data_IF_179733869057
#
_entry.id   IF_179733869057
#
_cell.length_a   1.000
_cell.length_b   1.000
_cell.length_c   1.000
_cell.angle_alpha   90.00
_cell.angle_beta   90.00
_cell.angle_gamma   90.00
#
_symmetry.space_group_name_H-M   'P 1'
#
loop_
_entity.id
_entity.type
_entity.pdbx_description
1 polymer ?
#
# COMPACT_ATOMS: atom_id res chain seq x y z
N UNK A 1 -27.12 14.14 19.99
CA UNK A 1 -26.41 13.28 19.50
C UNK A 1 -24.89 14.01 19.39
N UNK A 2 -23.88 13.93 19.48
CA UNK A 2 -22.36 14.64 18.89
C UNK A 2 -22.07 14.13 18.02
N UNK A 3 -21.47 14.69 16.91
CA UNK A 3 -20.92 13.92 16.29
C UNK A 3 -19.28 14.50 15.54
N UNK A 4 -18.20 13.41 15.56
CA UNK A 4 -17.05 14.28 15.80
C UNK A 4 -16.49 13.23 14.43
N UNK A 5 -15.83 13.83 13.57
CA UNK A 5 -14.59 13.72 12.41
C UNK A 5 -13.49 14.02 12.80
N UNK A 6 -12.49 12.39 12.82
CA UNK A 6 -11.20 12.27 13.34
C UNK A 6 -9.84 13.79 12.10
N UNK A 7 -10.17 14.64 13.22
CA UNK A 7 -8.78 15.02 12.04
C UNK A 7 -7.47 14.52 11.51
N UNK A 8 -7.10 13.22 12.23
CA UNK A 8 -5.76 12.62 11.55
C UNK A 8 -6.34 11.08 10.84
N UNK A 9 -7.84 11.12 10.48
CA UNK A 9 -8.24 10.54 9.52
C UNK A 9 -8.19 11.20 7.89
N UNK A 10 -7.95 10.50 6.77
CA UNK A 10 -8.36 11.38 5.16
C UNK A 10 -6.77 10.63 4.68
N UNK A 11 -7.05 11.07 3.48
CA UNK A 11 -5.85 11.00 2.67
C UNK A 11 -4.53 10.94 3.19
N UNK A 12 -3.30 10.28 2.73
CA UNK A 12 -1.93 10.03 3.09
C UNK A 12 -1.25 11.05 2.10
N UNK A 13 -0.37 11.70 2.30
CA UNK A 13 0.38 12.97 1.66
C UNK A 13 0.53 12.45 -0.21
N UNK A 14 0.91 10.86 -0.09
CA UNK A 14 1.09 9.91 -1.03
C UNK A 14 -0.39 10.20 -2.13
N UNK A 15 -1.46 9.41 -1.67
CA UNK A 15 -2.49 9.68 -2.15
C UNK A 15 -3.29 11.02 -2.33
N UNK A 16 -2.89 12.25 -1.67
CA UNK A 16 -3.33 13.32 -1.94
C UNK A 16 -2.90 13.53 -3.13
N UNK A 17 -1.33 13.95 -3.59
CA UNK A 17 -0.62 14.22 -4.69
C UNK A 17 -0.94 13.16 -6.24
N UNK A 18 -1.35 11.71 -5.70
CA UNK A 18 -1.59 11.04 -7.09
C UNK A 18 -2.82 12.10 -7.84
N UNK A 19 -3.71 12.14 -6.67
CA UNK A 19 -4.97 12.54 -6.88
C UNK A 19 -5.06 14.23 -7.69
N UNK A 20 -4.01 15.00 -7.18
CA UNK A 20 -3.98 16.46 -7.52
C UNK A 20 -3.61 15.61 -8.90
N UNK A 21 -2.61 15.17 -9.33
CA UNK A 21 -1.74 14.76 -10.46
C UNK A 21 -3.08 14.84 -11.40
N UNK A 22 -4.52 13.60 -11.13
CA UNK A 22 -5.13 13.43 -11.90
C UNK A 22 -5.89 14.58 -12.24
N UNK A 23 -6.42 15.43 -11.52
CA UNK A 23 -7.11 16.41 -11.35
C UNK A 23 -6.99 17.84 -12.24
N UNK A 24 -5.26 17.68 -12.12
CA UNK A 24 -4.86 19.03 -12.71
C UNK A 24 -4.69 18.41 -13.86
N UNK A 25 -4.13 16.98 -14.71
CA UNK A 25 -4.08 16.49 -15.74
C UNK A 25 -5.47 16.55 -16.77
N UNK A 26 -6.66 16.28 -15.60
CA UNK A 26 -7.52 16.25 -16.20
C UNK A 26 -8.28 17.38 -16.41
N UNK A 27 -8.15 18.75 -15.82
CA UNK A 27 -8.34 20.05 -16.06
C UNK A 27 -7.47 20.60 -17.36
N UNK A 28 -6.74 19.68 -17.75
CA UNK A 28 -5.65 20.10 -18.98
C UNK A 28 -6.66 20.31 -20.39
N UNK A 29 -7.91 19.05 -20.07
CA UNK A 29 -8.29 18.08 -21.00
C UNK A 29 -7.68 17.23 -21.55
N UNK A 30 -8.20 16.30 -22.60
CA UNK A 30 -7.74 15.39 -23.48
C UNK A 30 -8.01 13.69 -22.67
N UNK A 31 -7.98 12.32 -23.07
CA UNK A 31 -7.84 11.70 -22.05
C UNK A 31 -6.70 11.45 -21.29
N UNK A 32 -6.85 11.02 -20.19
CA UNK A 32 -6.03 10.20 -19.49
C UNK A 32 -6.60 9.08 -18.45
N UNK A 33 -5.02 8.05 -18.74
CA UNK A 33 -5.72 7.06 -18.60
C UNK A 33 -5.18 6.38 -17.42
N UNK A 34 -5.50 5.47 -16.20
CA UNK A 34 -4.62 5.32 -14.95
C UNK A 34 -4.39 3.82 -14.85
N UNK A 35 -3.24 3.75 -14.74
CA UNK A 35 -2.89 1.90 -14.46
C UNK A 35 -3.18 1.60 -12.82
N UNK A 36 -4.66 1.29 -13.25
CA UNK A 36 -5.31 0.31 -11.55
C UNK A 36 -6.11 1.62 -10.82
N UNK A 37 -6.71 0.99 -10.44
CA UNK A 37 -7.71 2.04 -9.32
C UNK A 37 -6.34 2.65 -8.65
N UNK A 38 -6.65 4.28 -8.71
CA UNK A 38 -5.44 5.65 -8.60
C UNK A 38 -5.77 5.14 -7.00
N UNK A 39 -6.54 4.88 -6.10
CA UNK A 39 -6.81 4.78 -4.70
C UNK A 39 -7.86 3.48 -4.36
N UNK A 40 -7.29 2.70 -3.00
CA UNK A 40 -8.27 1.68 -2.92
C UNK A 40 -9.67 2.39 -2.12
N UNK A 41 -10.49 3.15 -3.02
CA UNK A 41 -11.86 3.58 -2.65
C UNK A 41 -12.49 3.78 -3.52
N UNK A 42 -14.14 2.95 -3.97
CA UNK A 42 -14.73 3.04 -5.30
C UNK A 42 -15.21 4.64 -4.96
N UNK A 43 -16.14 5.05 -4.44
CA UNK A 43 -16.26 6.10 -4.11
C UNK A 43 -15.54 7.28 -5.13
N UNK A 44 -14.42 7.40 -4.26
CA UNK A 44 -13.66 8.79 -5.24
C UNK A 44 -12.20 7.79 -6.86
N UNK A 45 -12.67 6.84 -7.28
CA UNK A 45 -12.46 6.29 -8.36
C UNK A 45 -13.71 6.53 -9.22
N UNK A 46 -15.08 6.92 -8.62
CA UNK A 46 -16.24 6.84 -9.28
C UNK A 46 -16.39 8.46 -9.66
N UNK A 47 -15.79 9.27 -8.79
CA UNK A 47 -15.64 10.69 -8.86
C UNK A 47 -14.55 11.01 -9.71
N UNK A 48 -13.54 10.28 -9.78
CA UNK A 48 -12.46 10.75 -10.85
C UNK A 48 -13.08 10.11 -12.44
N UNK A 49 -14.03 9.03 -12.28
CA UNK A 49 -14.48 8.46 -13.62
C UNK A 49 -15.25 9.33 -13.70
N UNK A 50 -16.30 10.24 -13.28
CA UNK A 50 -17.01 11.25 -13.56
C UNK A 50 -16.26 12.43 -14.62
N UNK A 51 -15.27 12.84 -13.99
CA UNK A 51 -14.35 13.22 -14.72
C UNK A 51 -13.55 13.19 -15.44
N UNK A 52 -13.14 12.21 -16.42
CA UNK A 52 -13.05 11.62 -17.43
C UNK A 52 -11.90 10.60 -16.90
N UNK A 53 -11.22 9.84 -15.80
CA UNK A 53 -10.40 9.60 -15.68
C UNK A 53 -10.81 7.85 -16.17
N UNK A 54 -9.69 7.30 -16.86
CA UNK A 54 -10.18 6.02 -17.57
C UNK A 54 -9.22 5.25 -17.02
N UNK A 55 -9.58 4.10 -15.97
CA UNK A 55 -8.61 2.92 -15.42
C UNK A 55 -8.66 1.99 -16.30
N UNK A 56 -7.56 1.46 -16.42
CA UNK A 56 -6.76 0.13 -17.21
C UNK A 56 -6.32 -0.62 -16.40
N UNK A 57 -6.05 -1.78 -17.09
CA UNK A 57 -4.84 -2.45 -16.77
C UNK A 57 -3.29 -2.80 -17.47
N UNK A 58 -2.56 -3.74 -17.08
CA UNK A 58 -1.45 -4.01 -17.86
C UNK A 58 -1.81 -4.06 -19.46
N UNK A 59 -2.18 -5.20 -19.35
CA UNK A 59 -2.96 -5.98 -21.34
C UNK A 59 -3.35 -4.56 -21.71
N UNK A 60 -4.02 -3.79 -21.16
CA UNK A 60 -4.67 -2.92 -21.93
C UNK A 60 -3.55 -1.47 -22.31
N UNK A 61 -3.06 -1.46 -21.10
CA UNK A 61 -1.94 -0.41 -21.68
C UNK A 61 -0.65 -0.95 -22.62
N UNK A 62 -0.72 -2.41 -22.58
CA UNK A 62 -0.28 -2.94 -23.44
C UNK A 62 0.08 -2.51 -24.92
N UNK A 63 -1.69 -2.45 -25.17
CA UNK A 63 -2.16 -2.02 -26.57
C UNK A 63 -2.27 -0.63 -27.22
N UNK A 64 -2.34 0.45 -25.69
CA UNK A 64 -2.14 1.61 -25.89
C UNK A 64 -0.95 2.24 -26.79
N UNK A 65 -0.91 3.03 -27.39
CA UNK A 65 0.07 4.06 -28.17
C UNK A 65 -0.20 5.44 -28.29
N UNK A 66 0.89 6.26 -27.85
CA UNK A 66 0.67 7.97 -28.12
C UNK A 66 -0.35 8.61 -27.13
N UNK A 67 -0.28 7.81 -26.10
CA UNK A 67 -1.62 8.37 -25.31
C UNK A 67 -0.61 8.93 -23.56
N UNK A 68 -1.49 9.41 -22.77
CA UNK A 68 -0.67 9.73 -20.98
C UNK A 68 -1.62 8.65 -20.41
N UNK A 69 -0.34 8.72 -19.28
CA UNK A 69 -0.51 6.74 -18.49
C UNK A 69 -0.49 7.57 -16.98
N UNK A 70 -1.44 8.03 -16.07
CA UNK A 70 -1.05 8.52 -14.69
C UNK A 70 -0.81 6.23 -13.91
N UNK A 71 0.33 6.58 -13.17
CA UNK A 71 0.85 5.39 -12.28
C UNK A 71 0.89 6.16 -10.82
N UNK A 72 -0.15 5.14 -9.92
CA UNK A 72 -0.65 5.70 -9.16
C UNK A 72 0.63 5.72 -8.14
N UNK A 73 -0.03 6.01 -6.92
CA UNK A 73 0.88 6.02 -5.30
C UNK A 73 1.75 5.14 -5.10
N UNK A 74 1.26 3.65 -5.54
CA UNK A 74 1.65 2.68 -5.41
C UNK A 74 3.06 1.88 -6.07
N UNK A 75 3.48 2.66 -7.87
CA UNK A 75 4.64 2.32 -8.17
C UNK A 75 4.88 1.11 -8.97
N UNK A 76 5.01 1.25 -10.02
CA UNK A 76 5.17 0.15 -10.82
C UNK A 76 6.63 -0.88 -11.19
N UNK A 77 7.06 -2.04 -11.85
CA UNK A 77 7.78 -2.28 -11.94
C UNK A 77 8.75 -1.42 -12.92
N UNK A 78 10.02 -2.33 -13.40
CA UNK A 78 10.71 -1.32 -14.43
C UNK A 78 10.43 -1.48 -15.63
N UNK A 79 9.45 -2.86 -16.03
CA UNK A 79 9.21 -3.56 -17.25
C UNK A 79 7.93 -2.35 -17.39
N UNK A 80 6.98 -1.55 -16.49
CA UNK A 80 5.95 -0.91 -16.98
C UNK A 80 6.85 0.32 -17.83
N UNK A 81 7.68 0.83 -17.12
CA UNK A 81 8.74 2.33 -17.71
C UNK A 81 9.03 1.76 -19.25
N UNK A 82 9.28 0.71 -19.24
CA UNK A 82 9.84 0.22 -20.49
C UNK A 82 8.84 0.04 -21.86
N UNK A 83 7.71 -0.89 -21.27
CA UNK A 83 6.57 -0.33 -21.91
C UNK A 83 6.34 0.48 -22.31
N UNK A 84 6.06 1.46 -21.85
CA UNK A 84 5.81 3.27 -21.93
C UNK A 84 6.36 3.43 -22.84
N UNK A 85 8.14 3.44 -22.92
CA UNK A 85 8.97 3.80 -23.24
C UNK A 85 8.63 3.24 -25.03
N UNK A 86 8.20 2.08 -25.38
CA UNK A 86 8.07 1.06 -26.06
C UNK A 86 6.93 1.72 -27.39
N UNK A 87 6.37 1.91 -26.47
CA UNK A 87 4.83 2.37 -26.67
C UNK A 87 4.55 4.04 -27.42
N UNK A 88 5.68 4.47 -26.97
CA UNK A 88 5.32 6.51 -27.15
C UNK A 88 4.06 6.82 -25.78
N UNK A 89 4.24 6.38 -24.64
CA UNK A 89 3.42 6.38 -23.84
C UNK A 89 4.23 7.59 -22.94
N UNK A 90 3.07 8.73 -22.53
CA UNK A 90 3.84 10.00 -21.90
C UNK A 90 3.39 9.59 -20.12
N UNK A 91 4.40 9.01 -19.55
CA UNK A 91 4.21 8.54 -17.83
C UNK A 91 3.51 10.14 -17.16
N UNK A 92 2.65 10.65 -16.34
CA UNK A 92 2.58 11.07 -15.29
C UNK A 92 2.64 9.81 -14.11
N UNK A 93 4.12 10.23 -13.46
CA UNK A 93 4.31 9.14 -12.62
C UNK A 93 3.86 9.73 -11.19
N UNK A 94 3.00 9.49 -10.46
CA UNK A 94 2.14 9.92 -8.89
C UNK A 94 2.66 9.10 -8.02
N UNK A 95 3.85 8.30 -8.33
CA UNK A 95 4.01 6.92 -7.30
C UNK A 95 5.03 8.18 -6.20
N UNK A 96 4.41 7.51 -5.04
CA UNK A 96 4.83 7.79 -3.46
C UNK A 96 6.13 8.00 -3.20
N UNK A 97 6.77 9.19 -3.00
CA UNK A 97 8.60 9.10 -2.98
C UNK A 97 9.02 8.27 -1.42
N UNK A 98 7.71 7.99 -0.73
CA UNK A 98 8.37 6.72 0.45
C UNK A 98 8.40 5.17 -0.50
N UNK A 99 7.56 5.22 -1.24
CA UNK A 99 7.69 3.75 -2.09
C UNK A 99 8.81 4.09 -3.21
N UNK A 100 8.75 5.36 -3.51
CA UNK A 100 10.23 5.18 -4.81
C UNK A 100 11.36 4.63 -3.72
N UNK A 101 11.89 5.45 -2.76
CA UNK A 101 12.69 5.15 -1.75
C UNK A 101 13.38 3.67 -1.56
N UNK A 102 11.44 2.68 -1.24
CA UNK A 102 11.63 1.78 -1.20
C UNK A 102 12.17 0.39 -2.26
N UNK A 103 11.45 1.24 -3.44
CA UNK A 103 11.86 0.47 -4.50
C UNK A 103 13.67 0.54 -4.84
N UNK A 104 14.03 2.23 -4.47
CA UNK A 104 15.57 2.65 -5.09
C UNK A 104 16.36 1.52 -3.89
N UNK A 105 15.67 1.29 -2.94
CA UNK A 105 16.68 0.12 -1.69
C UNK A 105 16.32 -1.41 -2.54
N UNK A 106 15.55 -1.40 -2.38
CA UNK A 106 15.68 -2.82 -2.38
C UNK A 106 16.16 -3.07 -4.15
N UNK A 107 15.94 -2.68 -5.14
CA UNK A 107 16.94 -2.72 -6.11
C UNK A 107 18.33 -2.18 -6.10
N UNK A 108 18.77 -1.75 -5.15
CA UNK A 108 20.25 -1.55 -5.05
C UNK A 108 20.84 -2.93 -4.12
N UNK A 109 20.06 -3.19 -3.55
CA UNK A 109 20.48 -4.49 -2.16
C UNK A 109 20.47 -5.00 -3.53
N UNK A 110 19.52 -5.42 -4.37
CA UNK A 110 19.76 -6.45 -5.25
C UNK A 110 20.96 -6.55 -6.51
N UNK A 111 21.00 -5.35 -6.52
CA UNK A 111 22.22 -5.14 -7.55
C UNK A 111 23.41 -5.60 -6.80
N UNK A 112 23.95 -5.35 -5.63
CA UNK A 112 25.04 -5.15 -4.83
C UNK A 112 25.03 -6.53 -4.21
N UNK A 113 24.06 -7.55 -4.42
CA UNK A 113 24.15 -8.89 -3.83
C UNK A 113 24.67 -9.54 -4.60
N UNK A 114 25.73 -10.66 -4.34
CA UNK A 114 26.17 -12.06 -5.33
C UNK A 114 24.96 -12.34 -5.80
N UNK A 115 24.54 -12.59 -7.11
CA UNK A 115 23.31 -13.28 -7.62
C UNK A 115 24.34 -14.28 -8.47
N UNK A 116 24.29 -15.59 -8.49
CA UNK A 116 24.68 -16.50 -8.60
C UNK A 116 24.21 -16.58 -10.90
N UNK A 117 23.11 -16.08 -11.18
CA UNK A 117 21.98 -16.12 -12.09
C UNK A 117 22.88 -15.15 -12.95
N UNK A 118 24.09 -14.03 -11.99
CA UNK A 118 24.09 -12.83 -13.60
C UNK A 118 25.92 -13.48 -13.63
N UNK A 119 26.39 -14.19 -13.04
CA UNK A 119 27.75 -14.57 -13.40
C UNK A 119 27.81 -15.62 -14.64
N UNK A 120 26.95 -15.75 -15.77
CA UNK A 120 26.89 -16.62 -16.73
C UNK A 120 27.66 -15.74 -18.03
N UNK A 121 28.04 -14.59 -17.82
CA UNK A 121 28.55 -13.81 -18.52
C UNK A 121 30.44 -12.74 -18.34
N UNK A 122 30.58 -13.58 -17.10
CA UNK A 122 31.93 -13.41 -17.07
C UNK A 122 32.59 -14.61 -16.17
N UNK A 123 34.00 -15.38 -17.04
CA UNK A 123 34.79 -15.96 -16.64
C UNK A 123 35.53 -15.47 -15.47
N UNK A 124 35.49 -16.07 -14.29
CA UNK A 124 36.37 -16.14 -13.40
C UNK A 124 36.29 -17.41 -11.73
N UNK A 125 37.13 -17.65 -11.93
CA UNK A 125 37.70 -19.16 -10.99
C UNK A 125 36.60 -19.03 -10.08
N UNK A 126 36.70 -20.58 -9.61
CA UNK A 126 36.13 -20.85 -8.60
C UNK A 126 36.46 -20.24 -7.44
N UNK A 127 35.17 -20.35 -6.79
CA UNK A 127 35.35 -20.73 -4.53
C UNK A 127 34.58 -20.33 -4.15
N UNK A 128 33.59 -18.93 -4.27
CA UNK A 128 32.59 -18.54 -3.48
C UNK A 128 31.45 -18.00 -4.16
N UNK A 129 30.66 -19.54 -4.82
CA UNK A 129 29.60 -18.85 -6.04
C UNK A 129 28.18 -19.10 -5.05
N UNK A 130 27.96 -19.70 -3.56
CA UNK A 130 27.17 -20.06 -3.19
C UNK A 130 25.91 -18.77 -2.12
N UNK A 131 27.29 -17.59 -2.15
CA UNK A 131 26.32 -16.76 -0.99
C UNK A 131 25.34 -15.45 -1.75
N UNK A 132 24.84 -15.51 -2.67
CA UNK A 132 23.12 -14.90 -3.03
C UNK A 132 22.68 -14.69 -1.79
N UNK A 133 22.07 -13.46 -1.09
CA UNK A 133 21.02 -13.44 -0.26
C UNK A 133 19.78 -13.53 -0.86
N UNK A 134 19.19 -13.61 0.00
CA UNK A 134 17.18 -13.59 -0.48
C UNK A 134 16.99 -12.28 -0.06
N UNK A 135 16.36 -11.62 -0.61
CA UNK A 135 15.52 -10.54 -0.92
C UNK A 135 13.94 -10.73 -0.20
N UNK A 136 13.71 -10.80 1.05
CA UNK A 136 12.50 -10.96 1.10
C UNK A 136 11.41 -9.80 1.19
N UNK A 137 10.04 -9.78 1.20
CA UNK A 137 9.27 -8.47 1.44
C UNK A 137 7.89 -9.38 1.99
N UNK A 138 7.67 -8.84 3.29
CA UNK A 138 6.36 -9.11 3.97
C UNK A 138 5.41 -7.60 3.24
N UNK A 139 4.88 -8.71 2.68
CA UNK A 139 3.22 -8.35 2.17
C UNK A 139 2.30 -9.16 1.26
N UNK A 140 0.82 -8.25 1.16
CA UNK A 140 0.30 -9.19 0.31
C UNK A 140 0.70 -9.50 -1.08
N UNK A 141 0.57 -10.60 -1.39
CA UNK A 141 0.84 -11.30 -2.57
C UNK A 141 -0.59 -10.69 -3.71
N UNK A 142 0.18 -10.10 -4.78
CA UNK A 142 -0.10 -9.26 -5.85
C UNK A 142 -1.30 -8.14 -5.83
N UNK A 143 -0.67 -7.40 -3.97
CA UNK A 143 -0.73 -6.18 -4.49
C UNK A 143 -0.15 -5.48 -5.06
N UNK A 144 -0.30 -4.36 -5.59
CA UNK A 144 0.46 -3.26 -6.77
C UNK A 144 1.31 -2.76 -5.88
N UNK A 145 1.67 -2.27 -4.54
CA UNK A 145 2.86 -2.02 -4.15
C UNK A 145 4.03 -3.34 -4.43
N UNK A 146 3.74 -4.25 -3.89
CA UNK A 146 4.33 -5.69 -3.90
C UNK A 146 5.24 -6.23 -5.07
N UNK A 147 4.19 -5.81 -6.41
CA UNK A 147 4.15 -6.11 -7.95
C UNK A 147 5.59 -5.91 -8.10
N UNK A 148 5.00 -3.87 -7.83
CA UNK A 148 6.16 -2.91 -8.23
C UNK A 148 7.89 -3.45 -7.27
N UNK A 149 7.92 -3.52 -6.17
CA UNK A 149 9.14 -3.82 -5.05
C UNK A 149 9.38 -5.51 -5.30
N UNK A 150 8.82 -6.42 -5.87
CA UNK A 150 9.29 -7.83 -6.72
C UNK A 150 9.69 -7.37 -7.73
N UNK A 151 9.24 -6.51 -8.96
CA UNK A 151 9.54 -6.29 -10.22
C UNK A 151 10.84 -5.92 -9.87
N UNK A 152 11.68 -5.05 -8.49
CA UNK A 152 13.15 -4.58 -8.62
C UNK A 152 14.24 -5.35 -8.64
N UNK A 153 13.81 -6.78 -8.31
CA UNK A 153 14.82 -7.81 -8.24
C UNK A 153 14.34 -8.99 -9.27
N UNK A 154 13.98 -7.96 -10.64
CA UNK A 154 13.49 -8.90 -11.78
C UNK A 154 12.82 -10.31 -11.52
N UNK A 155 12.05 -9.87 -10.13
CA UNK A 155 10.95 -11.40 -10.09
C UNK A 155 11.62 -12.19 -8.86
N UNK A 156 12.76 -12.22 -8.22
CA UNK A 156 13.20 -13.23 -7.69
C UNK A 156 13.00 -12.64 -6.09
N UNK A 157 12.67 -11.63 -5.66
CA UNK A 157 12.02 -11.13 -4.49
C UNK A 157 11.03 -12.45 -3.90
N UNK A 158 11.63 -12.92 -2.29
CA UNK A 158 10.60 -14.17 -1.85
C UNK A 158 9.36 -12.98 -0.73
N UNK A 159 8.07 -13.38 -1.33
CA UNK A 159 7.39 -12.65 -0.39
C UNK A 159 6.73 -13.34 0.42
N UNK A 160 6.11 -13.24 1.66
CA UNK A 160 5.63 -13.38 2.84
C UNK A 160 4.60 -12.88 3.25
N UNK A 161 3.30 -13.57 3.37
CA UNK A 161 2.21 -12.29 3.75
C UNK A 161 1.99 -12.57 5.33
N UNK A 162 2.36 -13.52 5.92
CA UNK A 162 1.97 -13.64 7.04
C UNK A 162 3.26 -14.27 8.15
N UNK A 163 2.92 -14.01 9.21
CA UNK A 163 4.62 -15.02 10.45
C UNK A 163 4.54 -15.81 9.88
N UNK A 164 3.34 -16.75 9.86
CA UNK A 164 3.79 -18.51 9.12
C UNK A 164 4.41 -18.81 8.06
N UNK A 165 4.56 -17.40 7.20
CA UNK A 165 5.33 -18.03 6.03
C UNK A 165 6.72 -17.99 6.14
N UNK A 166 6.84 -17.47 6.97
CA UNK A 166 9.02 -17.21 7.39
C UNK A 166 9.02 -18.49 7.63
N UNK A 167 8.56 -19.59 7.96
CA UNK A 167 8.92 -21.04 7.96
C UNK A 167 9.22 -21.49 6.95
N UNK A 168 9.04 -20.67 5.79
CA UNK A 168 9.17 -21.66 4.32
C UNK A 168 11.02 -20.74 3.99
N UNK A 169 11.05 -19.59 4.90
CA UNK A 169 12.59 -19.25 4.22
C UNK A 169 13.40 -20.19 4.40
N UNK A 170 14.92 -20.17 3.58
CA UNK A 170 16.08 -21.19 3.78
C UNK A 170 17.16 -19.80 4.42
N UNK A 171 17.17 -20.32 5.80
CA UNK A 171 18.37 -19.84 6.54
C UNK A 171 19.71 -20.11 6.83
N UNK A 172 19.94 -21.11 5.74
CA UNK A 172 21.35 -20.98 5.18
C UNK A 172 22.14 -19.74 4.65
N UNK A 173 21.34 -19.35 4.36
CA UNK A 173 21.94 -18.18 3.14
C UNK A 173 21.20 -16.39 3.89
N UNK A 174 22.25 -15.74 3.40
CA UNK A 174 21.96 -14.04 4.32
C UNK A 174 20.26 -13.98 3.41
N UNK A 175 20.08 -12.95 4.57
CA UNK A 175 18.68 -12.72 4.43
C UNK A 175 18.41 -11.21 4.59
N UNK A 176 17.51 -10.45 3.42
CA UNK A 176 17.36 -9.13 3.54
C UNK A 176 15.72 -8.77 3.40
N UNK A 177 15.31 -8.33 4.72
CA UNK A 177 13.65 -7.88 5.05
C UNK A 177 13.12 -7.01 4.79
N UNK A 178 12.58 -6.60 4.17
CA UNK A 178 11.72 -5.45 3.64
C UNK A 178 10.13 -5.35 4.01
N UNK A 179 9.36 -4.86 3.98
CA UNK A 179 7.93 -4.35 4.17
C UNK A 179 7.21 -3.50 3.75
N UNK A 180 6.13 -4.18 3.01
CA UNK A 180 5.17 -3.16 2.27
C UNK A 180 5.20 -1.90 2.68
N UNK A 181 4.51 -1.09 2.76
CA UNK A 181 4.44 0.16 3.56
C UNK A 181 3.32 0.59 4.18
N UNK A 182 2.15 -0.54 4.56
CA UNK A 182 1.08 -0.79 4.82
C UNK A 182 0.38 -1.60 5.92
N UNK A 183 1.54 -2.66 6.16
CA UNK A 183 1.61 -3.34 6.57
C UNK A 183 1.82 -3.41 8.17
N UNK A 184 1.47 -4.55 9.35
CA UNK A 184 1.48 -4.40 10.64
C UNK A 184 3.19 -4.45 10.75
N UNK A 185 3.73 -2.75 12.01
CA UNK A 185 4.80 -3.37 12.78
C UNK A 185 5.06 -4.14 13.81
N UNK A 186 3.92 -4.81 14.42
CA UNK A 186 3.78 -5.81 15.56
C UNK A 186 4.04 -6.60 15.05
N UNK A 187 3.59 -7.13 13.65
CA UNK A 187 3.49 -8.65 13.16
C UNK A 187 4.98 -8.35 12.40
N UNK A 188 5.60 -7.49 11.61
CA UNK A 188 7.01 -7.24 11.54
C UNK A 188 7.85 -7.34 12.36
N UNK A 189 7.74 -7.01 13.45
CA UNK A 189 9.00 -7.63 14.42
C UNK A 189 8.91 -8.99 15.24
N UNK A 190 7.82 -9.46 14.64
CA UNK A 190 7.52 -11.26 14.95
C UNK A 190 8.02 -11.71 13.86
N UNK A 191 8.24 -11.44 12.95
CA UNK A 191 8.91 -12.44 11.53
C UNK A 191 10.25 -11.47 12.04
N UNK A 192 10.81 -10.47 12.06
CA UNK A 192 12.42 -10.18 12.72
C UNK A 192 13.03 -11.20 13.50
N UNK A 193 11.83 -11.23 14.91
CA UNK A 193 12.72 -12.25 15.76
C UNK A 193 12.36 -13.79 15.75
N UNK A 194 11.32 -14.31 14.77
CA UNK A 194 11.90 -15.43 14.25
C UNK A 194 12.95 -15.76 13.48
N UNK A 195 13.13 -14.82 12.43
CA UNK A 195 14.15 -14.89 11.05
C UNK A 195 15.54 -14.95 12.06
N UNK A 196 15.89 -14.09 13.27
CA UNK A 196 16.79 -14.15 13.77
C UNK A 196 17.51 -14.78 15.09
N UNK A 197 16.09 -15.77 15.40
CA UNK A 197 16.47 -17.11 16.15
C UNK A 197 16.29 -18.32 15.27
N UNK A 198 16.47 -18.52 13.94
CA UNK A 198 16.70 -19.69 12.80
C UNK A 198 17.64 -19.34 12.10
N UNK A 199 18.05 -17.99 12.01
CA UNK A 199 19.24 -17.70 10.98
C UNK A 199 19.96 -18.50 11.40
N UNK A 200 21.15 -18.76 10.10
CA UNK A 200 22.37 -19.72 10.26
C UNK A 200 23.44 -18.95 10.88
N UNK A 201 24.69 -19.09 11.81
CA UNK A 201 25.93 -18.34 12.31
C UNK A 201 26.45 -18.12 10.99
N UNK A 202 26.62 -18.86 10.15
CA UNK A 202 27.46 -18.51 9.22
C UNK A 202 26.76 -17.50 7.63
N UNK A 203 25.20 -16.99 8.05
CA UNK A 203 24.58 -16.05 7.31
C UNK A 203 23.98 -14.95 8.22
N UNK A 204 23.76 -14.11 7.28
CA UNK A 204 23.62 -12.52 7.43
C UNK A 204 21.68 -12.29 7.55
N UNK A 205 21.45 -11.56 8.81
CA UNK A 205 20.17 -11.72 8.75
C UNK A 205 20.26 -9.78 8.79
N UNK A 206 19.36 -9.15 7.82
CA UNK A 206 18.99 -7.62 7.75
C UNK A 206 18.15 -7.61 7.64
N UNK A 207 17.29 -6.53 8.34
CA UNK A 207 15.71 -5.94 8.83
C UNK A 207 15.64 -4.26 7.85
N UNK A 208 14.84 -4.25 7.50
CA UNK A 208 14.91 -2.70 7.01
C UNK A 208 13.41 -1.83 7.26
N UNK A 209 12.73 -1.67 8.58
CA UNK A 209 11.50 -0.94 8.74
C UNK A 209 11.05 0.09 7.85
N UNK A 210 10.36 -0.30 6.54
CA UNK A 210 9.89 0.41 5.84
C UNK A 210 8.28 0.92 5.41
N UNK A 211 7.79 0.31 7.23
CA UNK A 211 6.07 0.92 6.98
C UNK A 211 6.60 2.21 7.15
N UNK A 212 5.45 2.72 6.22
CA UNK A 212 5.15 4.28 6.11
C UNK A 212 4.86 4.63 7.60
N UNK A 213 5.74 5.60 8.05
CA UNK A 213 5.13 6.21 9.30
C UNK A 213 3.76 6.88 9.68
N UNK A 214 3.39 7.64 8.13
CA UNK A 214 1.70 8.03 8.41
C UNK A 214 0.81 6.93 8.33
N UNK A 215 1.16 5.84 8.46
CA UNK A 215 0.59 4.08 8.14
C UNK A 215 0.50 4.09 10.19
N UNK A 216 1.72 4.01 10.67
CA UNK A 216 2.21 3.52 11.74
C UNK A 216 1.80 4.40 12.95
N UNK A 217 2.13 5.54 12.62
CA UNK A 217 1.71 6.78 13.83
C UNK A 217 -0.09 6.91 13.93
N UNK A 218 -0.86 6.43 12.79
CA UNK A 218 -2.42 6.51 12.65
C UNK A 218 -2.51 5.57 13.92
N UNK A 219 -2.17 4.63 14.22
CA UNK A 219 -2.63 3.37 14.84
C UNK A 219 -3.14 3.73 16.08
N UNK A 220 -2.23 4.55 17.15
CA UNK A 220 -2.38 5.07 18.58
C UNK A 220 -3.61 6.47 18.79
N UNK A 221 -3.45 6.91 17.36
CA UNK A 221 -4.32 8.25 17.33
C UNK A 221 -5.78 7.61 17.16
N UNK A 222 -5.90 6.55 16.40
CA UNK A 222 -7.15 6.12 15.97
C UNK A 222 -8.00 5.43 17.15
N UNK A 223 -7.03 4.79 17.85
CA UNK A 223 -7.32 4.17 18.88
C UNK A 223 -7.85 4.80 20.22
N UNK A 224 -7.14 5.88 20.49
CA UNK A 224 -7.48 6.95 21.02
C UNK A 224 -8.87 7.47 20.90
N UNK A 225 -8.80 7.78 19.39
CA UNK A 225 -10.29 8.63 19.30
C UNK A 225 -11.54 7.60 19.03
N UNK A 226 -11.36 6.18 18.69
CA UNK A 226 -12.02 5.34 18.96
C UNK A 226 -12.93 4.87 20.69
N UNK A 227 -11.62 4.84 21.38
CA UNK A 227 -12.52 4.52 22.81
C UNK A 227 -13.21 5.89 23.39
N UNK A 228 -13.12 7.35 22.61
CA UNK A 228 -14.21 8.55 22.99
C UNK A 228 -15.18 8.64 23.09
N UNK A 229 -15.53 7.54 21.55
CA UNK A 229 -16.71 7.47 21.23
C UNK A 229 -17.99 6.45 21.66
N UNK A 230 -19.00 6.59 21.95
CA UNK A 230 -19.97 5.33 22.08
C UNK A 230 -20.04 4.12 20.53
N UNK A 231 -20.26 5.14 19.30
CA UNK A 231 -20.01 4.14 18.32
C UNK A 231 -19.53 4.74 17.31
N UNK A 232 -18.33 4.12 16.56
CA UNK A 232 -17.29 4.89 15.35
C UNK A 232 -18.49 4.01 14.43
N UNK A 233 -18.08 4.94 13.34
CA UNK A 233 -18.07 4.59 11.84
C UNK A 233 -16.89 4.68 11.37
N UNK A 234 -16.29 3.35 10.89
CA UNK A 234 -14.92 3.72 9.73
C UNK A 234 -15.32 3.72 8.56
N UNK A 235 -14.94 4.52 7.71
CA UNK A 235 -15.02 4.75 6.22
C UNK A 235 -13.67 4.44 5.72
N UNK A 236 -14.19 3.06 4.93
CA UNK A 236 -13.21 2.88 4.09
C UNK A 236 -13.73 1.75 2.96
N UNK A 237 -12.76 1.95 1.71
CA UNK A 237 -13.39 0.85 0.69
C UNK A 237 -12.89 -0.67 1.38
N UNK A 238 -13.49 -1.24 0.83
CA UNK A 238 -13.27 -2.76 1.18
C UNK A 238 -11.81 -3.39 1.03
N UNK A 239 -11.06 -2.98 -0.23
CA UNK A 239 -9.68 -3.64 -0.77
C UNK A 239 -8.47 -3.23 0.08
N UNK A 240 -8.68 -1.52 0.89
CA UNK A 240 -8.05 -1.05 1.21
C UNK A 240 -7.43 -2.03 2.41
N UNK A 241 -5.97 -2.01 2.37
CA UNK A 241 -4.88 -3.10 3.56
C UNK A 241 -5.43 -2.07 4.30
N UNK A 242 -4.91 -0.89 4.40
CA UNK A 242 -4.52 -0.01 5.15
C UNK A 242 -5.87 0.14 6.34
N UNK A 243 -6.72 0.03 5.44
CA UNK A 243 -8.16 0.31 5.99
C UNK A 243 -8.62 -0.94 7.40
N UNK A 244 -7.88 -1.98 6.81
CA UNK A 244 -8.40 -3.27 7.67
C UNK A 244 -7.83 -3.08 8.79
N UNK A 245 -6.64 -3.00 8.96
CA UNK A 245 -5.71 -2.69 10.26
C UNK A 245 -6.14 -1.96 10.70
N UNK A 246 -6.48 -0.95 10.25
CA UNK A 246 -7.24 0.58 11.37
C UNK A 246 -8.51 0.31 11.74
N UNK A 247 -9.49 -0.61 11.05
CA UNK A 247 -10.60 -0.97 11.42
C UNK A 247 -10.73 -1.83 12.35
N UNK A 248 -9.47 -2.91 12.58
CA UNK A 248 -9.56 -4.44 13.55
C UNK A 248 -9.13 -3.92 14.75
N UNK A 249 -7.98 -2.20 14.45
CA UNK A 249 -7.81 -1.44 16.06
C UNK A 249 -9.10 -0.92 16.28
N UNK A 250 -9.85 0.24 16.00
CA UNK A 250 -11.01 0.68 16.03
C UNK A 250 -11.83 -0.35 17.32
N UNK A 251 -12.24 -1.83 16.23
CA UNK A 251 -12.91 -2.71 16.79
C UNK A 251 -12.25 -3.53 17.99
N UNK A 252 -11.05 -3.67 18.55
CA UNK A 252 -10.54 -3.72 19.50
C UNK A 252 -10.50 -3.49 20.85
N UNK A 253 -10.71 -1.42 20.92
CA UNK A 253 -10.92 -0.63 21.68
C UNK A 253 -12.24 -0.54 21.93
N UNK A 254 -13.29 -0.53 20.57
CA UNK A 254 -14.36 0.13 20.79
C UNK A 254 -15.24 -1.31 19.77
N UNK A 255 -16.11 -2.10 20.54
CA UNK A 255 -16.51 -3.43 19.77
C UNK A 255 -17.76 -2.68 18.93
N UNK A 256 -18.47 -1.75 19.04
CA UNK A 256 -19.69 -0.47 18.45
C UNK A 256 -18.94 -0.12 17.40
N UNK A 257 -18.18 -0.84 16.67
CA UNK A 257 -17.41 -0.12 15.36
C UNK A 257 -17.84 -0.75 14.34
N UNK A 258 -18.28 0.03 13.15
CA UNK A 258 -18.56 -0.54 11.72
C UNK A 258 -17.97 0.09 10.90
N UNK A 259 -17.17 -1.03 9.74
CA UNK A 259 -16.90 -0.45 8.62
C UNK A 259 -17.77 -0.64 7.84
N UNK A 260 -17.82 1.10 7.08
CA UNK A 260 -18.95 1.44 5.93
C UNK A 260 -18.24 1.73 4.44
N UNK A 261 -18.24 1.97 3.44
CA UNK A 261 -17.93 2.66 2.17
C UNK A 261 -18.55 3.52 2.10
N UNK A 262 -19.52 3.70 2.37
CA UNK A 262 -20.67 5.53 2.49
C UNK A 262 -21.66 5.50 3.33
N UNK A 263 -22.04 6.67 3.04
CA UNK A 263 -23.22 6.93 3.67
C UNK A 263 -24.36 5.96 3.65
N UNK A 264 -24.71 5.36 2.33
CA UNK A 264 -25.92 4.31 2.19
C UNK A 264 -25.51 2.99 3.03
N UNK A 265 -24.70 2.99 3.52
CA UNK A 265 -24.18 1.50 4.38
C UNK A 265 -24.68 1.61 5.94
N UNK A 266 -25.13 2.71 6.24
CA UNK A 266 -25.25 3.20 7.89
C UNK A 266 -26.77 2.90 8.15
N UNK A 267 -26.77 1.85 8.76
CA UNK A 267 -27.91 1.76 9.69
C UNK A 267 -28.26 2.64 10.44
N UNK A 268 -29.44 2.75 10.63
CA UNK A 268 -29.63 3.64 11.80
C UNK A 268 -30.22 3.62 12.58
N UNK A 269 -30.56 2.24 13.11
CA UNK A 269 -30.33 1.44 14.55
C UNK A 269 -28.88 1.28 15.39
N UNK A 270 -28.14 1.21 14.66
CA UNK A 270 -26.86 1.45 15.59
C UNK A 270 -26.60 2.83 16.32
N UNK A 271 -27.87 4.39 15.64
CA UNK A 271 -27.50 5.00 16.43
C UNK A 271 -28.95 5.39 17.06
N UNK A 272 -29.37 4.42 17.80
CA UNK A 272 -30.48 4.39 18.81
C UNK A 272 -29.66 4.38 20.32
N UNK A 273 -30.05 5.18 21.10
CA UNK A 273 -29.63 5.40 22.57
C UNK A 273 -28.21 5.96 22.44
N UNK A 274 -27.34 6.31 21.80
CA UNK A 274 -25.71 6.83 21.05
C UNK A 274 -26.09 8.58 21.48
N UNK A 275 -25.38 8.54 22.29
CA UNK A 275 -24.92 10.25 22.65
C UNK A 275 -23.76 10.61 21.92
N UNK A 276 -22.85 10.18 20.94
CA UNK A 276 -21.70 10.17 20.90
C UNK A 276 -20.99 9.54 19.47
N UNK A 277 -20.84 9.81 18.11
CA UNK A 277 -20.20 9.02 17.09
C UNK A 277 -19.08 9.86 16.74
N UNK A 278 -17.91 8.78 16.28
CA UNK A 278 -16.80 9.30 15.88
C UNK A 278 -17.28 8.57 14.70
N UNK A 279 -16.81 9.36 13.82
CA UNK A 279 -15.93 9.43 11.80
C UNK A 279 -14.82 9.19 11.75
N UNK A 280 -14.23 7.90 11.57
CA UNK A 280 -12.54 8.13 10.95
C UNK A 280 -12.65 7.37 9.67
N UNK A 281 -11.86 7.32 8.87
CA UNK A 281 -11.21 6.60 7.85
C UNK A 281 -9.72 5.96 7.81
N UNK A 282 -9.24 5.34 6.44
CA UNK A 282 -8.03 4.84 6.38
C UNK A 282 -7.37 6.86 5.65
N UNK A 283 -6.57 5.75 5.25
CA UNK A 283 -5.30 6.72 4.08
C UNK A 283 -5.44 7.30 2.42
N UNK A 284 -7.04 5.98 2.57
CA UNK A 284 -7.15 5.98 0.91
C UNK A 284 -9.00 6.48 1.29
N UNK A 285 -9.06 7.02 2.14
CA UNK A 285 -10.59 7.73 2.52
C UNK A 285 -10.35 9.16 2.23
N UNK A 286 -11.18 9.52 1.30
CA UNK A 286 -11.58 11.46 1.08
C UNK A 286 -12.20 11.87 2.33
N UNK A 287 -11.47 13.05 2.68
CA UNK A 287 -12.24 13.98 3.68
C UNK A 287 -14.12 14.11 3.23
N UNK A 288 -14.81 14.46 2.19
CA UNK A 288 -15.23 15.02 1.69
C UNK A 288 -16.62 13.66 1.97
N UNK A 289 -15.85 12.46 1.46
CA UNK A 289 -16.93 11.23 2.17
C UNK A 289 -17.28 10.76 3.68
N UNK A 290 -15.94 11.28 4.37
CA UNK A 290 -16.46 11.09 5.92
C UNK A 290 -17.60 12.24 6.29
N UNK A 291 -17.43 13.76 5.67
CA UNK A 291 -18.55 14.57 5.62
C UNK A 291 -19.92 14.14 5.32
N UNK A 292 -19.97 13.21 3.99
CA UNK A 292 -21.48 13.19 3.69
C UNK A 292 -21.92 11.77 5.12
N UNK A 293 -21.01 11.44 5.84
CA UNK A 293 -21.72 10.32 6.19
C UNK A 293 -22.12 10.80 7.44
N UNK A 294 -21.12 12.12 8.17
CA UNK A 294 -21.80 13.37 9.01
C UNK A 294 -23.25 13.66 8.97
N UNK A 295 -23.38 14.34 7.51
CA UNK A 295 -24.45 15.07 7.10
C UNK A 295 -25.66 13.84 6.96
N UNK A 296 -25.56 12.78 6.53
CA UNK A 296 -26.73 11.30 6.78
C UNK A 296 -27.07 10.88 8.04
N UNK A 297 -26.18 11.25 8.65
CA UNK A 297 -26.82 10.94 10.10
C UNK A 297 -27.51 11.90 10.80
N UNK A 298 -26.88 13.42 10.25
CA UNK A 298 -27.83 14.46 10.87
C UNK A 298 -29.43 15.11 10.30
N UNK A 299 -29.39 14.16 8.90
CA UNK A 299 -30.97 14.32 8.58
C UNK A 299 -31.96 12.91 9.26
#
# INVERSE_FOLDING_TARGET
>A
MVIEIDNGSGFCFGVTTAIHKAEEELAKGGTLYCLGDIVHNGMECDRLREMGLITIDHDEMARLHNVKVLLRAHGEPPSTYELARRNNIEIIDATCPVVLKLQQRIRQQYETSPNPDKEEKQNTSTEDKTRGGSIVIFGKKGHAEVLGLVGQTAGNAIVIERYEDAATLDFSHDIYLYSQTTKSLDEFHHIIDYIQSHISPTATFRSFDTICRSVANRMPNISQFAARHDLILFVCGRKSSNGKVLFNECQRVNPNSHLIEGPEEIDRSWLEGIETVGICGATSTPKWLMEQCRDAIQL
#
